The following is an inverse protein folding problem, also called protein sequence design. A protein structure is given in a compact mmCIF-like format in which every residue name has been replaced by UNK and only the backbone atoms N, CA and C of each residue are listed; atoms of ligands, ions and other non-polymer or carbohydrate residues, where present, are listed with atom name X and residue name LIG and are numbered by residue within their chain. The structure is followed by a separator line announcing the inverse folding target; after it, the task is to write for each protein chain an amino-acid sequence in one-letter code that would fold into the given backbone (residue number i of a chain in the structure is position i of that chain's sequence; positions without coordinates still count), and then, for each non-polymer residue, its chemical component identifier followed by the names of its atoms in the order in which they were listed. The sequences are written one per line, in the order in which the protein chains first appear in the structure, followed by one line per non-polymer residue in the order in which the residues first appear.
data_IF_565076232148
#
_entry.id   IF_565076232148
#
_cell.length_a   1.000
_cell.length_b   1.000
_cell.length_c   1.000
_cell.angle_alpha   90.00
_cell.angle_beta   90.00
_cell.angle_gamma   90.00
#
_symmetry.space_group_name_H-M   'P 1'
#
loop_
_entity.id
_entity.type
_entity.pdbx_description
1 polymer ?
#
# COMPACT_ATOMS: atom_id res chain seq x y z
N UNK A 1 -3.66 -50.30 34.78
CA UNK A 1 -4.04 -50.43 33.71
C UNK A 1 -5.26 -49.36 33.56
N UNK A 2 -4.81 -47.70 33.36
CA UNK A 2 -5.58 -46.68 32.64
C UNK A 2 -5.25 -46.49 31.28
N UNK A 3 -6.99 -47.08 30.67
CA UNK A 3 -6.96 -46.63 29.02
C UNK A 3 -6.84 -45.10 28.76
N UNK A 4 -6.61 -44.02 28.83
CA UNK A 4 -6.50 -42.83 28.31
C UNK A 4 -7.33 -42.69 27.05
N UNK A 5 -8.60 -42.88 26.91
CA UNK A 5 -8.94 -42.30 25.88
C UNK A 5 -8.71 -41.31 25.06
N UNK A 6 -8.23 -41.15 23.68
CA UNK A 6 -7.48 -40.40 23.12
C UNK A 6 -9.13 -40.05 22.12
N UNK A 7 -9.38 -38.60 23.00
CA UNK A 7 -10.61 -37.73 22.06
C UNK A 7 -9.57 -37.38 20.60
N UNK A 8 -9.57 -37.87 19.77
CA UNK A 8 -10.11 -37.18 18.35
C UNK A 8 -10.34 -35.99 18.59
N UNK A 9 -9.53 -35.06 18.65
CA UNK A 9 -9.43 -33.27 18.51
C UNK A 9 -10.42 -33.49 16.53
N UNK A 10 -11.40 -33.24 16.46
CA UNK A 10 -11.83 -32.60 15.38
C UNK A 10 -11.02 -31.96 14.42
N UNK A 11 -10.28 -32.54 13.80
CA UNK A 11 -9.73 -31.63 12.53
C UNK A 11 -10.82 -30.96 11.84
N UNK A 12 -11.59 -29.52 12.02
CA UNK A 12 -12.52 -28.76 11.70
C UNK A 12 -11.59 -28.31 10.62
N UNK A 13 -11.49 -28.70 9.95
CA UNK A 13 -10.97 -27.60 8.66
C UNK A 13 -11.28 -26.39 8.63
N UNK A 14 -10.51 -25.48 8.88
CA UNK A 14 -10.94 -23.91 8.69
C UNK A 14 -10.95 -23.95 7.52
N UNK A 15 -11.89 -23.88 6.35
CA UNK A 15 -12.01 -23.65 4.82
C UNK A 15 -12.59 -22.26 5.10
N UNK A 16 -11.43 -21.13 4.74
CA UNK A 16 -11.55 -19.93 3.83
C UNK A 16 -12.66 -19.56 3.17
N UNK A 17 -13.60 -18.60 3.78
CA UNK A 17 -14.93 -18.36 2.56
C UNK A 17 -14.71 -18.07 1.34
N UNK A 18 -15.67 -18.06 0.54
CA UNK A 18 -15.16 -18.49 -1.16
C UNK A 18 -14.79 -16.49 -1.49
N UNK A 19 -15.74 -15.85 -0.45
CA UNK A 19 -15.02 -14.44 -0.57
C UNK A 19 -13.78 -14.11 -0.26
N UNK A 20 -13.07 -14.53 0.69
CA UNK A 20 -11.64 -14.19 0.86
C UNK A 20 -10.97 -14.76 0.26
N UNK A 21 -11.16 -15.83 -0.33
CA UNK A 21 -10.35 -16.75 -1.35
C UNK A 21 -10.15 -15.61 -2.93
N UNK A 22 -11.37 -15.38 -3.29
CA UNK A 22 -11.39 -14.69 -4.31
C UNK A 22 -10.41 -13.14 -4.29
N UNK A 23 -10.29 -12.67 -3.05
CA UNK A 23 -9.95 -10.84 -2.61
C UNK A 23 -8.50 -11.28 -2.21
N UNK A 24 -8.01 -12.67 -1.85
CA UNK A 24 -6.41 -13.11 -2.13
C UNK A 24 -6.14 -12.97 -3.29
N UNK A 25 -6.61 -13.75 -4.22
CA UNK A 25 -6.73 -13.63 -5.90
C UNK A 25 -6.24 -12.38 -6.52
N UNK A 26 -7.42 -11.84 -6.02
CA UNK A 26 -7.56 -10.53 -6.43
C UNK A 26 -6.11 -9.40 -6.46
N UNK A 27 -5.98 -9.56 -5.06
CA UNK A 27 -5.11 -9.06 -4.69
C UNK A 27 -3.45 -9.38 -5.36
N UNK A 28 -3.30 -10.28 -5.24
CA UNK A 28 -2.37 -11.10 -5.78
C UNK A 28 -2.22 -10.81 -7.48
N UNK A 29 -2.67 -10.43 -8.19
CA UNK A 29 -2.47 -10.09 -9.07
C UNK A 29 -2.44 -8.80 -9.24
N UNK A 30 -3.06 -8.01 -8.18
CA UNK A 30 -2.36 -6.36 -8.02
C UNK A 30 -0.99 -6.35 -8.19
N UNK A 31 -0.71 -7.34 -7.04
CA UNK A 31 0.54 -7.07 -6.69
C UNK A 31 1.94 -7.90 -7.56
N UNK A 32 1.14 -7.81 -9.21
CA UNK A 32 2.10 -8.83 -9.91
C UNK A 32 3.49 -8.63 -9.98
N UNK A 33 3.48 -6.91 -9.70
CA UNK A 33 4.76 -5.98 -10.13
C UNK A 33 6.22 -6.56 -8.79
N UNK A 34 5.02 -6.22 -7.77
CA UNK A 34 6.02 -6.53 -6.30
C UNK A 34 6.52 -8.03 -5.78
N UNK A 35 5.89 -9.04 -6.52
CA UNK A 35 6.37 -10.11 -6.66
C UNK A 35 7.15 -10.77 -7.85
N UNK A 36 7.51 -10.31 -9.02
CA UNK A 36 7.96 -10.08 -9.84
C UNK A 36 9.46 -9.90 -9.20
N UNK A 37 9.59 -8.24 -8.43
CA UNK A 37 10.38 -7.98 -8.34
C UNK A 37 11.28 -8.84 -6.78
N UNK A 38 10.52 -9.32 -6.42
CA UNK A 38 10.41 -10.17 -4.84
C UNK A 38 11.30 -11.76 -5.16
N UNK A 39 11.14 -12.09 -6.97
CA UNK A 39 11.37 -13.39 -7.60
C UNK A 39 12.74 -13.06 -7.90
N UNK A 40 13.15 -11.53 -8.14
CA UNK A 40 14.76 -10.92 -8.53
C UNK A 40 15.14 -10.81 -7.42
N UNK A 41 14.63 -10.49 -6.17
CA UNK A 41 15.38 -10.77 -4.68
C UNK A 41 15.37 -9.51 -4.51
N UNK A 42 14.56 -8.45 -4.45
CA UNK A 42 13.91 -7.16 -3.86
C UNK A 42 13.10 -7.77 -3.26
N UNK A 43 13.35 -6.92 -1.60
CA UNK A 43 12.66 -7.05 -0.26
C UNK A 43 11.85 -5.82 0.08
N UNK A 44 12.25 -4.63 -0.34
CA UNK A 44 11.97 -3.64 -0.15
C UNK A 44 11.06 -2.24 -1.00
N UNK A 45 10.27 -3.02 -1.86
CA UNK A 45 9.92 -1.98 -2.97
C UNK A 45 8.68 -1.25 -2.36
N UNK A 46 9.11 0.12 -3.02
CA UNK A 46 8.30 1.41 -2.66
C UNK A 46 7.14 1.74 -4.32
N UNK A 47 6.08 1.65 -3.86
CA UNK A 47 5.43 2.49 -4.65
C UNK A 47 5.55 3.87 -4.21
N UNK A 48 5.20 4.64 -5.13
CA UNK A 48 5.05 6.00 -5.30
C UNK A 48 3.64 6.55 -6.07
N UNK A 49 3.31 7.51 -5.63
CA UNK A 49 1.81 7.94 -6.69
C UNK A 49 1.74 9.72 -6.37
N UNK A 50 1.28 10.68 -6.58
CA UNK A 50 0.66 11.72 -6.85
C UNK A 50 -0.61 12.57 -6.44
N UNK A 51 -0.96 13.43 -5.78
CA UNK A 51 -2.54 14.04 -6.15
C UNK A 51 -2.01 15.18 -6.12
N UNK A 52 -3.39 15.89 -6.69
CA UNK A 52 -3.09 17.40 -6.75
C UNK A 52 -2.46 17.98 -8.30
N UNK A 53 -2.19 17.30 -9.38
CA UNK A 53 -1.59 17.82 -10.50
C UNK A 53 -2.55 18.53 -11.39
N UNK A 54 -3.40 18.06 -11.48
CA UNK A 54 -4.36 18.85 -12.65
C UNK A 54 -5.85 20.14 -11.41
N UNK A 55 -5.84 20.26 -10.14
CA UNK A 55 -6.55 21.44 -10.03
C UNK A 55 -6.11 23.01 -10.12
N UNK A 56 -6.87 23.81 -10.72
CA UNK A 56 -5.83 25.30 -10.13
C UNK A 56 -5.17 25.96 -9.23
N UNK A 57 -5.82 25.02 -7.96
CA UNK A 57 -5.11 25.76 -6.71
C UNK A 57 -5.19 24.80 -5.82
N UNK A 58 -4.28 24.77 -4.60
CA UNK A 58 -3.79 23.84 -4.03
C UNK A 58 -2.26 23.28 -4.14
N UNK A 59 -1.84 22.45 -3.26
CA UNK A 59 -0.83 21.72 -3.57
C UNK A 59 -0.62 20.47 -4.21
N UNK A 60 0.41 20.10 -4.42
CA UNK A 60 0.74 18.85 -5.25
C UNK A 60 1.53 18.10 -4.09
N UNK A 61 0.89 16.96 -3.69
CA UNK A 61 1.07 16.09 -2.63
C UNK A 61 1.44 14.75 -3.43
N UNK A 62 2.86 13.94 -2.82
CA UNK A 62 3.14 12.17 -2.87
C UNK A 62 3.04 11.63 -1.74
N UNK A 63 2.92 10.50 -2.10
CA UNK A 63 3.79 9.50 -1.07
C UNK A 63 4.28 8.61 -1.66
N UNK A 64 5.17 7.46 -0.97
CA UNK A 64 5.37 6.54 -0.90
C UNK A 64 5.51 5.69 0.27
N UNK A 65 5.14 4.24 -0.23
CA UNK A 65 4.81 3.27 0.52
C UNK A 65 5.03 2.03 0.56
N UNK A 66 5.40 1.44 1.33
CA UNK A 66 6.64 0.07 1.56
C UNK A 66 5.63 -0.95 2.26
N UNK A 67 4.73 -1.81 1.57
CA UNK A 67 3.78 -2.79 2.14
C UNK A 67 4.17 -3.66 3.01
N UNK A 68 4.36 -4.07 4.59
CA UNK A 68 5.00 -4.81 5.04
C UNK A 68 3.96 -6.37 4.73
N UNK A 69 2.38 -5.64 4.38
CA UNK A 69 1.91 -6.92 3.98
C UNK A 69 0.87 -6.74 3.06
N UNK A 70 0.17 -7.72 2.47
CA UNK A 70 -1.12 -7.16 1.51
C UNK A 70 -2.21 -6.45 2.55
N UNK A 71 -2.97 -5.42 1.66
CA UNK A 71 -3.68 -5.28 2.36
C UNK A 71 -4.88 -5.15 1.49
N UNK A 72 -6.63 -5.79 2.37
CA UNK A 72 -7.21 -6.39 2.27
C UNK A 72 -8.07 -4.95 1.50
N UNK A 73 -9.05 -5.51 0.07
CA UNK A 73 -9.87 -3.93 0.10
C UNK A 73 -8.91 -2.89 -0.78
N UNK A 74 -7.49 -2.62 -1.29
CA UNK A 74 -6.65 -2.02 -1.53
C UNK A 74 -7.29 -2.47 -3.24
N UNK A 75 -7.41 -0.95 -3.97
CA UNK A 75 -7.90 -0.71 -5.23
C UNK A 75 -7.18 0.56 -5.63
N UNK A 76 -7.31 1.29 -6.95
CA UNK A 76 -7.76 2.45 -7.86
C UNK A 76 -8.14 3.19 -6.96
N UNK A 77 -7.84 4.39 -5.89
CA UNK A 77 -8.79 5.25 -5.33
C UNK A 77 -9.89 6.11 -5.79
N UNK A 78 -9.83 6.31 -7.46
CA UNK A 78 -11.03 6.63 -8.14
C UNK A 78 -12.28 5.44 -8.16
N UNK A 79 -11.92 4.22 -7.63
CA UNK A 79 -12.77 2.99 -7.87
C UNK A 79 -13.25 2.83 -6.42
N UNK A 80 -12.64 3.40 -5.28
CA UNK A 80 -13.38 3.70 -3.65
C UNK A 80 -14.27 4.36 -3.83
N UNK A 81 -14.71 4.27 -2.41
CA UNK A 81 -16.13 5.11 -1.47
C UNK A 81 -15.24 6.09 -0.91
N UNK A 82 -15.72 7.26 -0.55
CA UNK A 82 -14.82 8.03 0.45
C UNK A 82 -14.31 7.36 1.27
N UNK A 83 -16.07 6.92 2.11
CA UNK A 83 -15.13 6.31 3.18
C UNK A 83 -14.24 4.92 3.26
N UNK A 84 -14.70 4.03 2.46
CA UNK A 84 -13.35 3.38 2.21
C UNK A 84 -12.13 3.83 1.75
N UNK A 85 -12.18 4.55 1.42
CA UNK A 85 -10.36 5.44 1.42
C UNK A 85 -10.21 5.54 2.83
N UNK A 86 -11.19 6.60 3.50
CA UNK A 86 -10.82 6.53 4.86
C UNK A 86 -10.89 5.20 6.09
N UNK A 87 -11.44 4.42 5.92
CA UNK A 87 -10.93 3.02 6.67
C UNK A 87 -9.35 2.34 5.88
N UNK A 88 -8.99 2.32 4.68
CA UNK A 88 -7.88 2.01 4.25
C UNK A 88 -6.63 2.86 4.68
N UNK A 89 -7.15 4.38 5.18
CA UNK A 89 -5.66 5.14 5.47
C UNK A 89 -5.47 4.71 6.52
N UNK A 90 -6.79 4.81 7.60
CA UNK A 90 -6.45 4.24 8.68
C UNK A 90 -5.43 2.10 9.06
N UNK A 91 -6.34 1.69 8.43
CA UNK A 91 -5.33 0.30 8.39
C UNK A 91 -3.84 0.58 7.42
N UNK A 92 -4.34 1.27 6.52
CA UNK A 92 -2.15 1.44 6.21
C UNK A 92 -1.56 1.92 6.94
N UNK A 93 -1.95 3.00 8.14
CA UNK A 93 -1.07 3.26 9.36
C UNK A 93 -0.97 2.49 10.56
N UNK A 94 -2.03 1.65 10.86
CA UNK A 94 -2.24 0.65 11.46
C UNK A 94 -1.50 -0.49 11.25
N UNK A 95 -1.17 -0.81 10.01
CA UNK A 95 -0.43 -1.89 9.48
C UNK A 95 1.11 -2.42 9.60
N UNK A 96 1.95 -1.28 9.92
CA UNK A 96 3.08 -1.19 10.44
C UNK A 96 3.95 -1.44 9.30
N UNK A 97 3.07 -0.81 7.62
CA UNK A 97 3.35 0.15 6.19
C UNK A 97 5.02 1.06 6.74
N UNK A 98 5.77 1.04 5.77
CA UNK A 98 6.61 2.14 5.79
C UNK A 98 5.98 3.05 4.71
N UNK A 99 5.64 4.47 5.33
CA UNK A 99 4.97 5.64 4.82
C UNK A 99 5.79 6.92 4.63
N UNK A 100 6.29 7.53 3.57
CA UNK A 100 6.36 8.75 3.20
C UNK A 100 5.94 9.66 2.40
N UNK A 101 5.62 10.85 2.83
CA UNK A 101 4.68 12.21 2.37
C UNK A 101 5.41 13.46 2.21
N UNK A 102 5.47 14.08 1.16
CA UNK A 102 5.86 15.01 0.78
C UNK A 102 4.62 15.73 -0.37
N UNK A 103 5.17 17.21 -0.10
CA UNK A 103 4.00 18.37 -0.30
C UNK A 103 4.79 19.35 -1.11
N UNK A 104 4.92 20.04 -1.89
CA UNK A 104 4.85 21.33 -2.75
C UNK A 104 3.42 22.48 -3.15
N UNK A 105 3.61 23.44 -2.23
CA UNK A 105 2.68 24.18 -1.87
C UNK A 105 2.91 24.86 -3.34
N UNK A 106 1.79 25.81 -4.04
CA UNK A 106 1.41 26.66 -4.98
C UNK A 106 2.30 27.56 -5.21
N UNK A 107 3.01 28.35 -4.28
CA UNK A 107 4.21 28.86 -4.36
C UNK A 107 5.89 28.39 -5.12
N UNK A 108 5.84 26.82 -4.07
CA UNK A 108 6.71 26.20 -4.79
C UNK A 108 6.74 25.79 -6.48
N UNK A 109 5.42 25.30 -6.72
CA UNK A 109 5.26 24.98 -8.22
C UNK A 109 5.37 25.97 -8.86
N UNK A 110 4.84 27.36 -8.38
CA UNK A 110 5.02 28.87 -9.35
C UNK A 110 6.24 29.26 -9.85
N UNK A 111 7.32 28.52 -8.95
CA UNK A 111 8.87 28.93 -8.86
C UNK A 111 9.94 28.17 -9.81
N UNK A 112 9.07 26.52 -9.83
CA UNK A 112 10.32 25.66 -10.48
C UNK A 112 8.92 24.73 -11.02
N UNK A 113 7.97 25.08 -11.80
CA UNK A 113 6.87 24.62 -12.74
C UNK A 113 6.26 22.81 -12.04
N UNK A 114 5.21 22.58 -12.26
CA UNK A 114 4.23 21.60 -12.23
C UNK A 114 5.16 20.31 -11.95
N UNK A 115 5.74 20.12 -13.38
CA UNK A 115 6.62 18.39 -13.52
C UNK A 115 7.65 18.32 -12.64
N UNK A 116 8.75 19.99 -12.29
CA UNK A 116 10.13 19.83 -11.56
C UNK A 116 9.29 19.15 -10.01
N UNK A 117 8.05 20.23 -9.43
CA UNK A 117 7.38 20.12 -8.61
C UNK A 117 7.07 18.54 -8.06
N UNK A 118 6.89 18.08 -8.71
CA UNK A 118 5.91 16.58 -9.20
C UNK A 118 7.20 16.09 -8.81
N UNK A 119 8.48 15.44 -9.31
CA UNK A 119 9.45 14.64 -9.37
C UNK A 119 10.30 15.06 -8.00
N UNK A 120 9.88 16.22 -7.56
CA UNK A 120 10.75 16.60 -6.25
C UNK A 120 9.95 16.14 -5.44
N UNK A 121 8.60 15.94 -5.44
CA UNK A 121 7.86 15.82 -4.16
C UNK A 121 7.66 14.04 -3.87
N UNK A 122 8.06 13.45 -5.00
CA UNK A 122 7.86 12.10 -5.20
C UNK A 122 9.27 11.61 -4.55
N UNK A 123 10.39 12.13 -5.06
CA UNK A 123 11.67 11.95 -4.59
C UNK A 123 11.75 12.12 -2.94
N UNK A 124 10.87 13.12 -2.73
CA UNK A 124 11.15 13.28 -1.03
C UNK A 124 10.40 12.73 -0.63
N UNK A 125 9.40 12.02 -0.65
CA UNK A 125 7.98 10.74 -0.54
C UNK A 125 9.35 9.93 0.07
N UNK A 126 10.04 9.23 -0.71
CA UNK A 126 10.65 8.18 -0.68
C UNK A 126 11.65 8.19 0.15
N UNK A 127 12.36 9.71 0.22
CA UNK A 127 13.32 9.87 1.24
C UNK A 127 12.73 10.16 2.45
N UNK A 128 11.74 10.18 3.12
CA UNK A 128 10.71 10.31 3.89
C UNK A 128 10.30 8.93 4.75
N UNK A 129 11.10 7.62 3.68
CA UNK A 129 10.23 6.44 4.06
C UNK A 129 11.15 5.72 5.50
N UNK A 130 10.45 5.10 6.29
CA UNK A 130 11.41 4.79 7.78
C UNK A 130 12.37 3.93 7.43
N UNK A 131 12.10 2.94 5.87
CA UNK A 131 13.20 2.15 5.40
C UNK A 131 13.30 2.23 4.14
N UNK A 132 14.89 2.44 3.87
CA UNK A 132 14.95 2.85 2.37
C UNK A 132 14.92 1.77 1.15
N UNK A 133 14.18 2.25 0.29
CA UNK A 133 13.68 1.01 -0.51
C UNK A 133 14.94 0.65 -0.90
N UNK A 134 14.91 -0.78 -1.71
CA UNK A 134 15.88 -1.65 -2.68
C UNK A 134 15.37 -1.73 -4.18
N UNK A 135 14.14 -1.01 -4.34
CA UNK A 135 13.51 -0.94 -5.69
C UNK A 135 12.35 0.28 -5.38
#
# INVERSE_FOLDING_TARGET
MARISMKTRNESAYSRPASEVQETQRLEAMLVFERRLAAQGFRCVAGVDEAGRGPLAGPIVAAAVVLACPLPGLDDSKRLSAARREELYAALYAGGHGIGVAAASAAEINREGIQAANYRVMQEAVARLPVRPDF
#
